data_IF_711197475357
#
_entry.id   IF_711197475357
#
_cell.length_a   1.000
_cell.length_b   1.000
_cell.length_c   1.000
_cell.angle_alpha   90.00
_cell.angle_beta   90.00
_cell.angle_gamma   90.00
#
_symmetry.space_group_name_H-M   'P 1'
#
loop_
_entity.id
_entity.type
_entity.pdbx_description
1 polymer ?
#
# COMPACT_ATOMS: atom_id res chain seq x y z
N UNK A 1 -0.14 -14.37 0.01
CA UNK A 1 -0.26 -13.14 -0.90
C UNK A 1 1.06 -12.59 -0.88
N UNK A 2 1.67 -12.41 -2.01
CA UNK A 2 3.33 -12.97 -2.11
C UNK A 2 3.76 -11.16 -1.69
N UNK A 3 2.86 -10.25 -2.43
CA UNK A 3 3.72 -9.08 -1.91
C UNK A 3 2.40 -8.46 -2.05
N UNK A 4 1.89 -7.97 -1.17
CA UNK A 4 0.75 -6.72 -0.86
C UNK A 4 1.61 -5.31 -0.12
N UNK A 5 0.72 -4.44 -0.78
CA UNK A 5 0.73 -2.79 -0.48
C UNK A 5 -0.13 -2.41 -0.10
N UNK A 6 -0.53 -1.92 1.54
CA UNK A 6 -1.95 -1.29 2.39
C UNK A 6 -2.23 -0.12 1.11
N UNK A 7 -1.69 0.11 0.95
CA UNK A 7 -2.69 1.47 -0.27
C UNK A 7 -3.00 0.77 -1.25
N UNK A 8 -2.90 0.12 -1.90
CA UNK A 8 -3.24 -0.71 -2.90
C UNK A 8 -4.44 -1.35 -2.52
N UNK A 9 -3.88 -2.47 -1.30
CA UNK A 9 -5.20 -3.70 -0.76
C UNK A 9 -6.45 -1.90 -0.76
N UNK A 10 -6.25 -0.97 -0.08
CA UNK A 10 -7.27 0.12 0.79
C UNK A 10 -8.09 0.38 -0.35
N UNK A 11 -7.48 0.78 -1.78
CA UNK A 11 -8.06 1.39 -2.99
C UNK A 11 -8.38 0.07 -3.18
N UNK A 12 -8.12 -1.15 -4.25
CA UNK A 12 -8.88 -1.77 -4.33
C UNK A 12 -9.91 -2.29 -3.90
N UNK A 13 -9.41 -2.82 -2.39
CA UNK A 13 -10.70 -3.02 -1.66
C UNK A 13 -12.35 -2.19 -1.21
N UNK A 14 -11.68 -1.00 -1.45
CA UNK A 14 -12.69 -0.23 -1.36
C UNK A 14 -13.72 0.14 -2.85
N UNK A 15 -12.82 -0.09 -3.94
CA UNK A 15 -13.58 -0.43 -4.85
C UNK A 15 -14.45 -1.22 -4.95
N UNK A 16 -13.95 -2.60 -4.93
CA UNK A 16 -14.75 -3.61 -4.17
C UNK A 16 -15.75 -3.87 -4.04
N UNK A 17 -15.50 -3.54 -2.19
CA UNK A 17 -16.85 -3.57 -1.75
C UNK A 17 -17.89 -2.62 -2.06
N UNK A 18 -17.75 -1.36 -2.48
CA UNK A 18 -18.60 -0.43 -3.48
C UNK A 18 -19.33 -1.05 -4.33
N UNK A 19 -18.72 -1.71 -5.18
CA UNK A 19 -19.12 -2.82 -6.38
C UNK A 19 -20.03 -4.09 -5.78
N UNK A 20 -20.05 -4.40 -4.76
CA UNK A 20 -20.71 -5.13 -4.23
C UNK A 20 -22.19 -4.67 -4.06
N UNK A 21 -21.84 -3.15 -2.65
CA UNK A 21 -23.06 -2.79 -2.48
C UNK A 21 -24.03 -2.42 -3.56
N UNK A 22 -23.23 -2.01 -4.70
CA UNK A 22 -24.01 -1.66 -5.99
C UNK A 22 -25.24 -3.00 -6.49
N UNK A 23 -24.55 -4.40 -6.34
CA UNK A 23 -24.41 -5.64 -7.19
C UNK A 23 -25.74 -5.75 -5.82
N UNK A 24 -25.73 -5.67 -4.70
CA UNK A 24 -26.73 -6.11 -3.91
C UNK A 24 -28.11 -5.06 -3.67
N UNK A 25 -27.93 -4.24 -4.17
CA UNK A 25 -28.80 -2.70 -4.31
C UNK A 25 -29.55 -2.55 -5.42
N UNK A 26 -28.76 -2.64 -6.65
CA UNK A 26 -29.36 -1.95 -8.18
C UNK A 26 -29.30 -0.51 -7.76
N UNK A 27 -27.97 -0.06 -7.06
CA UNK A 27 -28.56 1.64 -6.71
C UNK A 27 -26.60 1.65 -7.00
N UNK A 28 -26.71 2.90 -7.98
CA UNK A 28 -25.60 3.27 -8.79
C UNK A 28 -25.41 2.68 -10.30
N UNK A 29 -24.43 3.16 -11.04
CA UNK A 29 -24.09 2.43 -12.11
C UNK A 29 -22.69 1.52 -12.04
N UNK A 30 -23.17 0.04 -12.17
CA UNK A 30 -21.98 -0.79 -11.63
C UNK A 30 -20.92 -0.64 -12.75
N UNK A 31 -19.43 -0.73 -12.29
CA UNK A 31 -18.17 -1.11 -13.15
C UNK A 31 -18.88 -2.09 -14.25
N UNK A 32 -18.20 -1.81 -15.75
CA UNK A 32 -18.51 -2.77 -17.06
C UNK A 32 -17.46 -2.99 -17.84
N UNK A 33 -16.45 -4.05 -17.75
CA UNK A 33 -16.09 -5.30 -16.73
C UNK A 33 -15.20 -5.52 -15.87
N UNK A 34 -14.34 -4.48 -16.02
CA UNK A 34 -12.90 -4.74 -15.79
C UNK A 34 -12.07 -3.15 -15.54
N UNK A 35 -11.32 -3.44 -14.69
CA UNK A 35 -10.65 -2.16 -14.32
C UNK A 35 -9.37 -2.43 -13.99
N UNK A 36 -8.26 -2.09 -14.51
CA UNK A 36 -6.79 -1.93 -14.15
C UNK A 36 -6.25 -1.09 -13.40
N UNK A 37 -5.32 -1.23 -12.54
CA UNK A 37 -4.88 0.42 -11.64
C UNK A 37 -3.63 -0.15 -11.27
N UNK A 38 -2.57 0.58 -11.96
CA UNK A 38 -1.11 0.63 -11.22
C UNK A 38 -0.88 2.05 -10.63
N UNK A 39 0.45 1.86 -9.72
CA UNK A 39 1.06 2.92 -9.71
C UNK A 39 2.72 3.23 -9.80
N UNK A 40 2.94 3.10 -11.29
CA UNK A 40 4.18 2.66 -11.51
C UNK A 40 5.23 3.90 -10.69
N UNK A 41 4.57 4.84 -10.64
CA UNK A 41 5.25 6.36 -10.22
C UNK A 41 5.82 6.87 -8.81
N UNK A 42 5.25 5.08 -8.35
CA UNK A 42 5.54 5.05 -6.82
C UNK A 42 7.16 4.78 -6.61
N UNK A 43 7.37 4.27 -7.60
CA UNK A 43 9.00 3.65 -7.59
C UNK A 43 9.86 4.18 -7.56
N UNK A 44 11.52 4.69 -7.04
CA UNK A 44 12.19 4.99 -6.55
C UNK A 44 12.91 5.47 -8.34
N UNK A 45 13.82 6.99 -8.56
CA UNK A 45 14.00 6.72 -10.03
C UNK A 45 15.14 5.90 -10.20
N UNK A 46 16.10 5.52 -9.43
CA UNK A 46 16.96 4.83 -9.32
C UNK A 46 16.75 3.63 -8.96
N UNK A 47 16.54 2.35 -9.94
CA UNK A 47 16.12 1.05 -9.47
C UNK A 47 17.34 0.79 -8.93
N UNK A 48 17.33 -0.31 -7.67
CA UNK A 48 18.17 -0.52 -6.79
C UNK A 48 19.17 -1.87 -7.99
N UNK A 49 20.21 -1.99 -7.97
CA UNK A 49 20.86 -3.03 -8.81
C UNK A 49 20.21 -4.57 -8.14
N UNK A 50 20.79 -5.44 -9.03
CA UNK A 50 20.08 -7.03 -8.86
C UNK A 50 20.73 -7.31 -7.68
N UNK A 51 22.14 -6.55 -7.60
CA UNK A 51 23.29 -7.37 -6.15
C UNK A 51 22.64 -6.63 -4.70
N UNK A 52 21.57 -5.60 -5.15
CA UNK A 52 20.88 -4.94 -3.32
C UNK A 52 20.03 -6.35 -3.00
N UNK A 53 19.40 -7.54 -3.85
CA UNK A 53 18.66 -8.80 -3.54
C UNK A 53 19.43 -9.30 -2.53
N UNK A 54 20.70 -9.29 -2.65
CA UNK A 54 21.62 -10.48 -1.79
C UNK A 54 21.38 -10.06 -0.15
N UNK A 55 21.01 -8.83 0.61
CA UNK A 55 20.75 -8.50 1.75
C UNK A 55 19.14 -8.39 2.02
N UNK A 56 18.52 -9.25 1.21
CA UNK A 56 17.67 -9.48 1.59
C UNK A 56 16.95 -10.58 2.68
N UNK A 57 18.14 -11.62 2.58
CA UNK A 57 18.45 -12.84 3.89
C UNK A 57 17.90 -11.98 5.03
N UNK A 58 17.83 -10.80 5.60
CA UNK A 58 17.77 -10.03 7.08
C UNK A 58 16.33 -9.78 6.79
N UNK A 59 15.84 -9.59 5.37
CA UNK A 59 14.49 -9.34 5.58
C UNK A 59 12.96 -9.98 5.85
N UNK A 60 13.64 -11.50 5.53
CA UNK A 60 12.39 -12.64 6.02
C UNK A 60 11.55 -12.57 6.98
N UNK A 61 12.34 -11.88 8.61
CA UNK A 61 11.59 -11.62 9.10
C UNK A 61 10.45 -10.29 9.54
N UNK A 62 10.95 -10.18 8.61
CA UNK A 62 10.34 -8.26 9.02
C UNK A 62 8.79 -8.42 8.21
N UNK A 63 7.81 -7.77 9.03
CA UNK A 63 6.37 -7.32 8.55
C UNK A 63 6.55 -6.72 7.20
N UNK A 64 7.56 -5.99 7.18
CA UNK A 64 7.32 -4.84 6.14
C UNK A 64 7.85 -5.61 4.24
N UNK A 65 8.25 -6.81 4.70
CA UNK A 65 9.60 -7.25 3.73
C UNK A 65 8.59 -7.14 2.10
N UNK A 66 7.13 -7.35 2.14
CA UNK A 66 6.59 -7.02 0.64
C UNK A 66 6.69 -5.75 0.41
N UNK A 67 6.70 -4.73 1.11
CA UNK A 67 6.67 -3.33 0.52
C UNK A 67 8.16 -3.12 0.62
N UNK A 68 9.40 -3.57 1.39
CA UNK A 68 10.90 -3.53 0.64
C UNK A 68 11.12 -4.14 -0.56
N UNK A 69 10.27 -5.01 -0.82
CA UNK A 69 10.60 -5.82 -2.06
C UNK A 69 10.15 -5.39 -3.50
N UNK A 70 9.20 -4.33 -3.12
CA UNK A 70 8.85 -3.14 -4.28
C UNK A 70 9.79 -2.15 -4.16
N UNK A 71 10.00 -1.46 -2.81
CA UNK A 71 10.25 0.08 -3.08
C UNK A 71 11.56 0.14 -2.13
N UNK A 72 11.88 -0.66 -2.02
CA UNK A 72 13.26 -0.71 -1.68
C UNK A 72 13.57 -1.06 -0.18
N UNK A 73 14.71 -1.37 0.82
CA UNK A 73 14.45 -1.21 2.29
C UNK A 73 14.92 0.75 2.38
N UNK A 74 15.78 1.25 1.83
CA UNK A 74 16.00 2.99 2.08
C UNK A 74 14.60 3.62 2.33
N UNK A 75 13.81 3.37 1.05
CA UNK A 75 12.20 4.03 1.47
C UNK A 75 11.27 3.52 2.51
N UNK A 76 12.07 2.33 2.87
CA UNK A 76 11.02 1.55 4.06
C UNK A 76 11.77 2.54 5.58
N UNK A 77 13.03 2.68 5.56
CA UNK A 77 13.40 3.54 6.74
C UNK A 77 13.51 5.14 6.61
N UNK A 78 13.40 5.36 5.56
CA UNK A 78 12.80 6.85 5.48
C UNK A 78 11.24 6.86 5.98
N UNK A 79 10.52 5.97 5.39
CA UNK A 79 8.87 6.02 6.24
C UNK A 79 9.00 5.79 7.62
N UNK A 80 10.08 4.90 8.08
CA UNK A 80 10.03 4.38 9.42
C UNK A 80 10.78 5.94 10.39
N UNK A 81 11.89 6.71 10.18
CA UNK A 81 11.72 7.98 10.20
C UNK A 81 11.40 9.27 9.97
N UNK A 82 10.01 9.14 9.35
CA UNK A 82 9.45 10.14 8.94
C UNK A 82 8.71 10.80 9.97
N UNK A 83 8.87 12.05 10.47
CA UNK A 83 7.86 12.95 11.34
C UNK A 83 6.81 13.43 10.73
N UNK A 84 5.47 12.79 10.92
CA UNK A 84 4.19 13.43 10.17
C UNK A 84 3.52 14.23 11.57
N UNK A 85 2.38 14.75 10.71
CA UNK A 85 1.25 15.33 11.56
C UNK A 85 -0.08 14.98 10.96
N UNK A 86 -0.80 14.34 11.69
CA UNK A 86 -2.26 14.05 10.73
C UNK A 86 -3.14 14.84 11.65
N UNK A 87 -3.56 15.88 11.23
CA UNK A 87 -5.07 16.67 11.73
C UNK A 87 -6.37 15.92 11.62
N UNK A 88 -7.04 15.15 12.70
CA UNK A 88 -8.24 14.68 13.00
C UNK A 88 -8.01 13.26 12.76
N UNK A 89 -8.80 12.79 13.24
CA UNK A 89 -9.06 11.35 13.78
C UNK A 89 -10.63 11.10 13.44
N UNK A 90 -11.45 11.54 12.55
CA UNK A 90 -12.35 10.60 11.88
C UNK A 90 -12.34 9.65 11.00
N UNK A 91 -13.30 9.44 9.77
CA UNK A 91 -13.15 8.11 9.46
C UNK A 91 -11.82 7.61 8.42
N UNK A 92 -11.39 9.42 7.49
CA UNK A 92 -10.17 9.47 6.84
C UNK A 92 -8.80 8.93 7.96
N UNK A 93 -8.86 10.14 8.99
CA UNK A 93 -7.85 9.60 10.20
C UNK A 93 -8.01 8.36 10.25
N UNK A 94 -8.63 7.49 10.89
CA UNK A 94 -8.92 5.85 11.25
C UNK A 94 -8.46 5.55 10.08
N UNK A 95 -8.58 5.61 8.91
CA UNK A 95 -7.98 5.23 7.12
C UNK A 95 -6.61 4.99 7.11
N UNK A 96 -5.98 6.73 7.15
CA UNK A 96 -4.82 7.18 7.39
C UNK A 96 -4.12 6.23 8.33
N UNK A 97 -4.30 6.16 9.75
CA UNK A 97 -3.79 5.73 10.72
C UNK A 97 -3.20 4.12 10.34
N UNK A 98 -4.28 3.51 10.33
CA UNK A 98 -4.07 2.60 9.02
C UNK A 98 -2.93 1.95 8.58
N UNK A 99 -3.07 2.11 7.33
CA UNK A 99 -1.78 2.67 6.39
C UNK A 99 -0.68 3.11 7.02
N UNK A 100 -0.56 4.24 7.69
CA UNK A 100 0.68 4.16 8.47
C UNK A 100 1.16 3.31 9.16
N UNK A 101 0.44 2.55 10.44
CA UNK A 101 0.57 1.42 11.08
C UNK A 101 1.00 0.27 10.38
N UNK A 102 0.26 -0.14 9.04
CA UNK A 102 0.67 -0.78 8.04
C UNK A 102 2.31 -0.67 6.88
N UNK A 103 2.57 0.43 6.71
CA UNK A 103 3.49 0.93 6.37
C UNK A 103 4.65 1.33 6.78
N UNK A 104 4.36 1.24 8.31
CA UNK A 104 5.35 1.35 9.05
C UNK A 104 6.48 2.86 9.51
N UNK A 105 5.38 3.97 9.17
CA UNK A 105 5.74 4.97 9.60
C UNK A 105 5.11 5.41 11.16
N UNK A 106 6.65 5.79 11.61
CA UNK A 106 6.29 6.36 12.71
C UNK A 106 6.67 7.82 13.30
#
# INVERSE_FOLDING_TARGET
AEHALSPICATIGGIAAQEVIKACTGKFTPLHQHLYFDCIEVLPDDIPNFHDFEEMEDSRSSRYRSQIAVVGRQVQEQLASSTTFLIGAGAIGCEILKNWAMMGVA
#
